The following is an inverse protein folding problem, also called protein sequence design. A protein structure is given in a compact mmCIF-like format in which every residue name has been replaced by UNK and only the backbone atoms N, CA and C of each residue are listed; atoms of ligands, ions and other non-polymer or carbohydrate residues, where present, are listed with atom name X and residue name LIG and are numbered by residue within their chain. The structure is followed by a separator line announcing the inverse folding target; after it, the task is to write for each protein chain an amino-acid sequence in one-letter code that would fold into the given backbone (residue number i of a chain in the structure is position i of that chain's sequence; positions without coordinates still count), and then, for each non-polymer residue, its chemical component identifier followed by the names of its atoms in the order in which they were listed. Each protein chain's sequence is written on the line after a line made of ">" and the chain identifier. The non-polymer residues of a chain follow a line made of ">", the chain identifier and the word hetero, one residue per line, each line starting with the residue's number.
data_IF_940825467593
#
_entry.id   IF_940825467593
#
_cell.length_a   1.000
_cell.length_b   1.000
_cell.length_c   1.000
_cell.angle_alpha   90.00
_cell.angle_beta   90.00
_cell.angle_gamma   90.00
#
_symmetry.space_group_name_H-M   'P 1'
#
loop_
_entity.id
_entity.type
_entity.pdbx_description
1 polymer ?
#
# COMPACT_ATOMS: atom_id res chain seq x y z
N UNK A 1 18.88 -15.40 25.79
CA UNK A 1 18.55 -15.06 24.52
C UNK A 1 18.91 -13.58 24.07
N UNK A 2 19.61 -13.47 23.01
CA UNK A 2 19.99 -12.56 22.03
C UNK A 2 18.95 -11.60 21.74
N UNK A 3 18.28 -11.25 22.81
CA UNK A 3 17.31 -9.37 22.22
C UNK A 3 17.25 -9.28 21.04
N UNK A 4 16.99 -9.88 19.79
CA UNK A 4 17.12 -8.86 18.59
C UNK A 4 16.06 -7.69 18.65
N UNK A 5 16.55 -6.72 18.64
CA UNK A 5 15.70 -5.95 18.65
C UNK A 5 14.78 -5.33 17.44
N UNK A 6 14.43 -6.67 16.33
CA UNK A 6 13.60 -6.38 15.37
C UNK A 6 13.96 -5.71 13.83
N UNK A 7 15.84 -5.15 14.20
CA UNK A 7 16.15 -4.35 12.89
C UNK A 7 16.70 -5.33 11.95
N UNK A 8 16.18 -4.52 10.45
CA UNK A 8 17.22 -5.28 9.27
C UNK A 8 16.89 -3.90 8.33
N UNK A 9 17.84 -4.02 7.17
CA UNK A 9 18.16 -3.19 6.10
C UNK A 9 16.82 -3.84 4.91
N UNK A 10 16.26 -3.04 4.60
CA UNK A 10 15.32 -3.23 3.17
C UNK A 10 15.21 -2.32 2.30
N UNK A 11 15.50 -2.65 0.91
CA UNK A 11 16.46 -1.84 -0.35
C UNK A 11 16.85 -0.37 0.36
N UNK A 12 17.65 -0.69 1.37
CA UNK A 12 18.64 0.64 1.78
C UNK A 12 17.80 1.21 2.96
N UNK A 13 16.71 0.91 3.15
CA UNK A 13 16.01 1.75 4.38
C UNK A 13 16.16 0.47 5.70
N UNK A 14 16.03 1.38 6.79
CA UNK A 14 16.21 0.92 8.40
C UNK A 14 14.71 0.61 8.55
N UNK A 15 14.20 -0.88 8.85
CA UNK A 15 12.98 -1.61 8.85
C UNK A 15 13.25 -2.18 10.26
N UNK A 16 12.30 -1.82 11.22
CA UNK A 16 11.51 -3.16 12.58
C UNK A 16 10.91 -3.72 12.68
N UNK A 17 10.99 -5.12 12.68
CA UNK A 17 9.44 -5.63 13.09
C UNK A 17 9.39 -5.78 14.65
N UNK A 18 8.18 -5.33 15.04
CA UNK A 18 7.81 -5.32 16.53
C UNK A 18 6.69 -6.18 16.51
N UNK A 19 6.07 -7.01 16.81
CA UNK A 19 5.04 -7.58 17.07
C UNK A 19 4.15 -8.50 16.02
N UNK A 20 4.95 -8.75 14.83
CA UNK A 20 4.54 -9.12 13.54
C UNK A 20 4.27 -7.85 12.84
N UNK A 21 4.88 -6.67 12.88
CA UNK A 21 4.24 -5.20 12.21
C UNK A 21 5.80 -4.63 12.21
N UNK A 22 6.06 -4.60 10.52
CA UNK A 22 7.55 -3.53 9.87
C UNK A 22 7.10 -2.23 9.61
N UNK A 23 7.74 -2.09 11.10
CA UNK A 23 8.22 0.20 10.38
C UNK A 23 8.94 0.50 10.32
N UNK A 24 9.11 1.29 9.11
CA UNK A 24 10.02 2.49 8.70
C UNK A 24 10.47 3.10 9.55
N UNK A 25 11.83 2.87 9.93
CA UNK A 25 12.77 4.03 10.63
C UNK A 25 13.80 4.74 10.16
N UNK A 26 13.72 5.82 10.88
CA UNK A 26 14.62 6.58 10.07
C UNK A 26 15.74 7.02 10.88
N UNK A 27 16.99 7.42 10.44
CA UNK A 27 18.66 7.13 11.76
C UNK A 27 18.40 7.91 12.86
N UNK A 28 17.69 8.61 13.14
CA UNK A 28 16.94 8.98 14.36
C UNK A 28 16.48 8.41 15.48
N UNK A 29 15.62 7.54 15.00
CA UNK A 29 14.91 6.84 15.36
C UNK A 29 15.40 5.87 16.25
N UNK A 30 16.51 4.87 15.17
CA UNK A 30 17.29 3.90 15.33
C UNK A 30 18.35 4.19 16.48
N UNK A 31 18.88 5.57 16.74
CA UNK A 31 19.97 5.97 17.52
C UNK A 31 19.15 5.91 18.95
N UNK A 32 18.27 7.01 18.86
CA UNK A 32 17.55 7.50 20.00
C UNK A 32 17.59 5.74 20.69
N UNK A 33 16.78 4.95 20.33
CA UNK A 33 16.60 3.20 20.52
C UNK A 33 17.82 2.77 21.14
N UNK A 34 19.01 3.07 20.19
CA UNK A 34 20.16 2.29 20.79
C UNK A 34 20.79 3.01 22.24
N UNK A 35 20.59 4.47 22.65
CA UNK A 35 21.07 4.86 23.30
C UNK A 35 20.25 4.95 24.74
N UNK A 36 18.93 4.20 24.13
CA UNK A 36 18.31 4.17 25.29
C UNK A 36 18.42 2.68 26.07
N UNK A 37 18.58 1.61 25.16
CA UNK A 37 19.15 0.59 25.42
C UNK A 37 20.17 0.48 26.02
N UNK A 38 21.40 1.32 25.43
CA UNK A 38 23.00 1.49 26.18
C UNK A 38 22.55 2.04 27.92
N UNK A 39 21.58 2.90 27.76
CA UNK A 39 21.57 3.11 29.44
C UNK A 39 20.81 2.07 29.91
N UNK A 40 20.06 1.24 29.86
CA UNK A 40 19.85 0.42 30.56
C UNK A 40 20.71 -0.84 30.74
N UNK A 41 21.30 -0.94 29.50
CA UNK A 41 21.99 -2.34 30.15
C UNK A 41 23.57 -2.16 29.21
N UNK A 42 24.64 -3.07 28.87
CA UNK A 42 25.54 -3.09 28.11
C UNK A 42 25.43 -3.65 27.27
N UNK A 43 25.28 -3.61 25.78
CA UNK A 43 25.30 -4.10 24.85
C UNK A 43 26.36 -4.51 23.69
N UNK A 44 26.35 -5.28 22.92
CA UNK A 44 27.04 -5.35 21.68
C UNK A 44 26.10 -5.30 20.57
N UNK A 45 27.02 -4.57 19.19
CA UNK A 45 26.24 -4.54 18.13
C UNK A 45 27.59 -4.82 17.37
N UNK A 46 27.33 -4.96 15.79
CA UNK A 46 28.28 -5.30 15.05
C UNK A 46 28.21 -4.25 14.03
N UNK A 47 29.32 -3.89 13.88
CA UNK A 47 29.99 -2.39 12.71
C UNK A 47 30.82 -2.98 11.34
N UNK A 48 30.02 -2.64 10.65
CA UNK A 48 30.95 -3.13 9.06
C UNK A 48 32.15 -2.02 8.90
N UNK A 49 33.37 -2.46 8.93
CA UNK A 49 34.60 -0.77 8.66
C UNK A 49 34.82 -1.89 7.73
N UNK A 50 34.70 -0.91 6.20
CA UNK A 50 35.55 -1.10 4.96
C UNK A 50 35.42 -2.67 5.03
N UNK A 51 33.94 -3.44 4.90
CA UNK A 51 33.92 -5.06 4.66
C UNK A 51 34.14 -6.08 5.38
N UNK A 52 34.82 -5.16 6.84
CA UNK A 52 34.83 -6.16 7.73
C UNK A 52 33.66 -6.05 8.88
N UNK A 53 33.10 -6.98 9.34
CA UNK A 53 32.48 -6.96 10.77
C UNK A 53 33.23 -7.15 12.12
N UNK A 54 33.11 -5.88 12.30
CA UNK A 54 33.77 -5.88 14.10
C UNK A 54 32.84 -5.70 14.83
N UNK A 55 32.54 -6.68 15.93
CA UNK A 55 31.72 -6.54 17.25
C UNK A 55 32.28 -5.29 17.79
N UNK A 56 31.36 -4.78 18.31
CA UNK A 56 31.50 -3.74 19.35
C UNK A 56 30.73 -3.45 21.02
N UNK A 57 31.29 -3.83 21.44
CA UNK A 57 30.50 -3.71 23.14
C UNK A 57 30.67 -2.33 23.67
N UNK A 58 29.17 -1.98 23.84
CA UNK A 58 28.90 -0.42 24.16
C UNK A 58 28.62 -0.75 25.61
N UNK A 59 29.77 -0.66 26.76
CA UNK A 59 29.12 -0.42 28.20
C UNK A 59 28.24 0.82 28.41
N UNK A 60 27.56 1.06 29.50
CA UNK A 60 27.04 1.94 30.51
C UNK A 60 27.90 3.59 30.67
N UNK A 61 29.50 2.49 30.88
CA UNK A 61 30.40 3.76 30.95
C UNK A 61 30.83 4.29 29.84
N UNK A 62 30.55 3.82 28.83
CA UNK A 62 31.52 4.51 27.79
C UNK A 62 30.51 5.55 26.95
N UNK A 63 29.07 5.11 27.20
CA UNK A 63 27.93 6.23 26.44
C UNK A 63 28.03 7.44 27.21
N UNK A 64 28.87 7.47 28.22
CA UNK A 64 28.81 9.11 29.22
C UNK A 64 29.70 9.79 29.14
N UNK A 65 30.57 9.54 28.41
CA UNK A 65 31.83 10.56 28.02
C UNK A 65 32.04 10.73 26.75
N UNK A 66 31.51 9.73 25.56
CA UNK A 66 32.16 10.25 24.17
C UNK A 66 31.30 9.28 23.77
N UNK A 67 30.68 8.46 23.49
CA UNK A 67 29.98 7.53 22.83
C UNK A 67 28.40 8.22 22.13
N UNK A 68 27.54 8.89 22.53
CA UNK A 68 26.49 9.66 21.82
C UNK A 68 27.06 10.34 20.41
N UNK A 69 27.94 10.59 20.31
CA UNK A 69 28.15 11.34 19.63
C UNK A 69 28.64 11.00 18.19
N UNK A 70 29.64 10.25 18.32
CA UNK A 70 30.24 8.62 17.56
C UNK A 70 28.80 7.84 17.21
N UNK A 71 28.42 7.09 18.41
CA UNK A 71 27.43 6.64 17.70
C UNK A 71 26.01 6.93 16.42
N UNK A 72 25.91 8.63 16.68
CA UNK A 72 25.07 9.98 16.27
C UNK A 72 25.59 9.61 14.35
N UNK A 73 26.70 9.80 14.25
CA UNK A 73 27.43 10.08 13.26
C UNK A 73 28.16 8.48 12.72
N UNK A 74 27.89 7.64 13.41
CA UNK A 74 28.28 6.12 12.67
C UNK A 74 26.58 4.89 12.67
N UNK A 75 25.53 5.75 13.03
CA UNK A 75 24.52 4.80 12.54
C UNK A 75 24.59 4.09 11.65
N UNK A 76 25.19 4.53 10.09
CA UNK A 76 25.60 4.13 8.66
C UNK A 76 26.06 2.89 9.11
N UNK A 77 27.47 3.07 10.11
CA UNK A 77 27.88 1.87 10.60
C UNK A 77 27.94 -0.17 11.01
N UNK A 78 26.66 0.53 11.39
CA UNK A 78 25.69 -0.68 12.37
C UNK A 78 25.78 -1.41 11.19
N UNK A 79 26.07 -2.95 11.38
CA UNK A 79 25.79 -3.57 10.88
C UNK A 79 24.25 -4.37 11.05
N UNK A 80 23.25 -4.37 9.92
CA UNK A 80 21.98 -5.14 10.54
C UNK A 80 21.97 -6.04 9.36
N UNK A 81 20.79 -7.06 9.63
CA UNK A 81 20.98 -8.37 8.51
C UNK A 81 20.33 -7.44 7.82
N UNK A 82 19.88 -8.46 6.18
CA UNK A 82 18.84 -7.79 5.02
C UNK A 82 17.53 -8.43 5.71
N UNK A 83 16.52 -7.64 5.44
CA UNK A 83 15.38 -8.03 5.70
C UNK A 83 14.90 -9.29 5.52
N UNK A 84 14.56 -10.51 5.66
CA UNK A 84 14.63 -12.26 4.85
C UNK A 84 12.89 -12.43 5.47
N UNK A 85 11.96 -11.08 6.10
CA UNK A 85 10.72 -12.07 6.45
C UNK A 85 9.95 -12.52 5.30
N UNK A 86 8.83 -13.02 5.53
CA UNK A 86 7.72 -13.50 4.75
C UNK A 86 6.73 -11.95 4.89
N UNK A 87 6.53 -11.12 3.82
CA UNK A 87 5.50 -9.98 4.05
C UNK A 87 3.93 -10.94 3.59
N UNK A 88 3.35 -11.21 4.58
CA UNK A 88 1.57 -11.27 4.49
C UNK A 88 0.96 -10.70 3.28
N UNK A 89 0.19 -11.10 2.90
CA UNK A 89 -0.25 -10.83 1.47
C UNK A 89 -1.55 -11.41 0.67
N UNK A 90 -2.26 -10.69 0.37
CA UNK A 90 -3.55 -11.91 -0.20
C UNK A 90 -3.19 -12.79 -1.32
N UNK A 91 -3.86 -13.33 -1.63
CA UNK A 91 -3.58 -14.59 -2.47
C UNK A 91 -4.73 -14.38 -3.63
N UNK A 92 -4.96 -15.31 -4.33
CA UNK A 92 -6.31 -15.42 -5.10
C UNK A 92 -7.40 -16.37 -4.23
N UNK A 93 -7.40 -17.06 -3.14
CA UNK A 93 -8.31 -17.05 -2.40
C UNK A 93 -8.43 -16.88 -0.97
N UNK A 94 -7.30 -15.95 -0.75
CA UNK A 94 -6.98 -15.16 0.81
C UNK A 94 -7.09 -13.60 0.89
N UNK A 95 -7.78 -13.29 1.34
CA UNK A 95 -7.61 -11.34 1.79
C UNK A 95 -7.38 -11.52 2.61
N UNK A 96 -6.94 -10.27 3.34
CA UNK A 96 -6.16 -9.44 4.41
C UNK A 96 -6.66 -8.30 4.81
N UNK A 97 -7.18 -8.07 5.54
CA UNK A 97 -7.27 -6.50 6.11
C UNK A 97 -6.73 -6.13 7.23
N UNK A 98 -6.22 -5.18 7.71
CA UNK A 98 -5.23 -4.91 8.67
C UNK A 98 -5.73 -3.81 9.53
N UNK A 99 -6.05 -4.35 10.56
CA UNK A 99 -7.08 -2.78 11.69
C UNK A 99 -6.18 -2.87 13.09
N UNK A 100 -6.24 -1.64 13.92
CA UNK A 100 -5.39 -1.48 14.94
C UNK A 100 -5.48 -2.52 15.95
N UNK A 101 -6.52 -3.33 16.24
CA UNK A 101 -6.55 -4.85 16.95
C UNK A 101 -6.54 -5.93 16.67
N UNK A 102 -7.07 -6.33 15.39
CA UNK A 102 -6.65 -7.44 14.75
C UNK A 102 -6.50 -7.17 13.08
N UNK A 103 -6.24 -8.71 12.55
CA UNK A 103 -6.43 -8.30 10.99
C UNK A 103 -7.83 -9.55 10.78
N UNK A 104 -8.35 -9.17 9.88
CA UNK A 104 -9.59 -9.85 9.17
C UNK A 104 -9.33 -10.33 8.07
N UNK A 105 -9.17 -12.23 8.22
CA UNK A 105 -9.00 -12.85 7.38
C UNK A 105 -10.53 -13.37 6.44
N UNK A 106 -10.72 -12.86 4.95
CA UNK A 106 -11.54 -13.40 4.53
C UNK A 106 -11.23 -14.07 3.38
N UNK A 107 -12.10 -15.63 3.21
CA UNK A 107 -12.29 -16.06 1.76
C UNK A 107 -13.58 -16.63 1.54
N UNK A 108 -13.53 -16.81 0.74
CA UNK A 108 -14.90 -16.98 -0.37
C UNK A 108 -15.76 -17.40 0.55
N UNK A 109 -15.25 -18.52 1.70
CA UNK A 109 -16.02 -19.39 2.53
C UNK A 109 -16.78 -18.78 3.40
N UNK A 110 -15.90 -17.85 4.52
CA UNK A 110 -15.89 -17.38 5.40
C UNK A 110 -14.89 -16.09 5.85
N UNK A 111 -15.25 -15.59 7.11
CA UNK A 111 -14.36 -14.18 7.72
C UNK A 111 -14.05 -14.19 8.71
N UNK A 112 -12.91 -14.28 9.53
CA UNK A 112 -12.82 -14.21 10.79
C UNK A 112 -11.16 -13.94 11.43
N UNK A 113 -11.34 -13.32 12.21
CA UNK A 113 -10.08 -12.43 12.90
C UNK A 113 -9.42 -13.07 13.47
N UNK A 114 -7.87 -13.16 12.94
CA UNK A 114 -6.43 -13.56 13.74
C UNK A 114 -5.81 -12.45 14.32
N UNK A 115 -4.75 -13.22 14.73
CA UNK A 115 -4.16 -12.62 15.52
C UNK A 115 -2.51 -12.76 14.87
N UNK A 116 -1.89 -11.40 15.15
CA UNK A 116 -0.12 -11.09 14.36
C UNK A 116 0.43 -12.01 15.32
N UNK A 117 0.74 -13.13 15.08
CA UNK A 117 1.39 -14.34 15.44
C UNK A 117 2.51 -13.91 15.41
N UNK A 118 3.02 -13.24 14.17
CA UNK A 118 4.58 -12.73 13.39
C UNK A 118 5.23 -13.71 12.91
N UNK A 119 4.87 -14.48 12.66
CA UNK A 119 5.34 -15.75 11.57
C UNK A 119 5.44 -15.31 10.05
N UNK A 120 4.20 -14.58 9.37
CA UNK A 120 4.10 -13.56 8.46
C UNK A 120 3.86 -12.04 9.26
N UNK A 121 4.12 -11.29 8.53
CA UNK A 121 4.72 -9.55 9.14
C UNK A 121 3.89 -8.84 8.04
N UNK A 122 3.57 -7.64 8.47
CA UNK A 122 2.44 -6.65 8.05
C UNK A 122 3.11 -5.32 7.63
N UNK A 123 3.15 -4.64 6.95
CA UNK A 123 3.42 -3.19 6.66
C UNK A 123 2.45 -1.96 7.77
N UNK A 124 3.01 -1.47 9.32
CA UNK A 124 2.72 -0.44 9.48
C UNK A 124 1.50 0.40 8.74
N UNK A 125 2.29 1.09 7.81
CA UNK A 125 1.12 1.57 7.08
C UNK A 125 -0.19 1.08 6.21
N UNK A 126 0.16 -0.07 6.31
CA UNK A 126 -1.45 -0.73 5.92
C UNK A 126 -2.26 -1.02 7.07
N UNK A 127 -2.27 -0.89 8.54
CA UNK A 127 -2.57 -0.84 9.65
C UNK A 127 -3.87 0.47 9.46
N UNK A 128 -5.02 0.04 9.46
CA UNK A 128 -6.01 1.19 9.67
C UNK A 128 -6.48 1.21 11.18
N UNK A 129 -6.28 2.81 11.47
CA UNK A 129 -6.26 3.44 12.60
C UNK A 129 -7.97 3.34 13.22
N UNK A 130 -8.75 2.09 13.17
CA UNK A 130 -9.53 1.62 13.67
C UNK A 130 -9.73 0.42 14.61
N UNK A 131 -10.47 -0.05 15.26
CA UNK A 131 -10.62 -1.39 16.15
C UNK A 131 -11.83 -1.61 15.52
N UNK A 132 -11.31 -2.87 14.93
CA UNK A 132 -13.13 -3.92 14.26
C UNK A 132 -13.30 -4.10 15.58
N UNK A 133 -14.64 -3.97 15.84
CA UNK A 133 -15.65 -4.84 17.00
C UNK A 133 -17.06 -5.75 16.36
N UNK A 134 -17.61 -6.55 17.05
CA UNK A 134 -18.34 -7.32 16.83
C UNK A 134 -19.81 -6.29 15.76
N UNK A 135 -19.68 -6.89 14.74
CA UNK A 135 -20.67 -6.40 13.47
C UNK A 135 -22.02 -5.59 13.95
N UNK A 136 -22.00 -4.39 13.93
CA UNK A 136 -23.46 -3.94 14.13
C UNK A 136 -24.56 -4.81 13.13
N UNK A 137 -25.91 -4.73 13.80
CA UNK A 137 -26.75 -5.56 13.14
C UNK A 137 -27.44 -4.42 12.14
N UNK A 138 -27.30 -4.78 10.92
CA UNK A 138 -28.00 -4.47 9.95
C UNK A 138 -27.69 -4.06 8.31
N UNK A 139 -27.73 -3.29 7.57
CA UNK A 139 -27.45 -2.45 6.83
C UNK A 139 -26.46 -0.97 6.96
N UNK A 140 -25.47 -1.43 6.58
CA UNK A 140 -24.48 0.28 6.89
C UNK A 140 -24.63 1.60 5.49
N UNK A 141 -24.69 2.59 5.61
CA UNK A 141 -24.56 3.51 5.43
C UNK A 141 -24.41 3.81 3.63
N UNK A 142 -23.24 2.85 3.77
CA UNK A 142 -22.60 2.75 2.85
C UNK A 142 -22.99 1.73 1.46
N UNK A 143 -23.96 0.71 2.29
CA UNK A 143 -24.17 -0.40 1.16
C UNK A 143 -25.60 0.73 0.82
N UNK A 144 -26.43 1.02 1.78
CA UNK A 144 -27.81 2.28 1.16
C UNK A 144 -27.09 3.01 0.10
N UNK A 145 -25.90 3.64 0.30
CA UNK A 145 -25.00 4.69 -0.82
C UNK A 145 -24.51 3.75 -1.96
N UNK A 146 -24.06 2.68 -2.01
CA UNK A 146 -24.23 2.03 -3.17
C UNK A 146 -25.31 1.32 -3.85
N UNK A 147 -26.38 0.94 -3.11
CA UNK A 147 -27.77 1.04 -3.68
C UNK A 147 -28.54 1.85 -4.66
N UNK A 148 -27.69 3.39 -3.69
CA UNK A 148 -28.85 4.40 -4.71
C UNK A 148 -27.68 4.49 -6.27
N UNK A 149 -26.48 4.38 -5.71
CA UNK A 149 -25.37 4.97 -6.99
C UNK A 149 -25.67 4.09 -8.66
N UNK A 150 -25.31 2.33 -7.69
CA UNK A 150 -26.09 1.21 -8.65
C UNK A 150 -27.20 0.92 -9.45
N UNK A 151 -28.77 1.37 -8.43
CA UNK A 151 -29.79 0.75 -8.88
C UNK A 151 -29.76 -0.47 -9.24
N UNK A 152 -30.05 -0.91 -10.16
CA UNK A 152 -30.04 -2.62 -10.83
C UNK A 152 -29.12 -2.65 -10.77
N UNK A 153 -27.58 -2.29 -11.10
CA UNK A 153 -26.58 -2.93 -11.08
C UNK A 153 -25.73 -3.22 -9.53
N UNK A 154 -26.56 -3.32 -8.52
CA UNK A 154 -25.60 -3.50 -7.12
C UNK A 154 -24.85 -4.71 -7.32
N UNK A 155 -24.94 -5.53 -7.87
CA UNK A 155 -24.25 -6.80 -7.94
C UNK A 155 -22.79 -6.66 -8.77
N UNK A 156 -22.80 -5.77 -9.67
CA UNK A 156 -21.88 -5.33 -10.25
C UNK A 156 -20.89 -4.37 -9.70
N UNK A 157 -21.57 -3.65 -8.78
CA UNK A 157 -20.88 -2.70 -8.03
C UNK A 157 -20.07 -3.28 -6.86
N UNK A 158 -20.87 -4.43 -6.22
CA UNK A 158 -20.38 -5.49 -5.41
C UNK A 158 -19.19 -6.27 -6.42
N UNK A 159 -19.19 -6.67 -6.76
CA UNK A 159 -17.62 -7.32 -8.13
C UNK A 159 -16.69 -6.42 -8.09
N UNK A 160 -17.41 -4.92 -8.80
CA UNK A 160 -16.75 -4.30 -8.91
C UNK A 160 -15.42 -3.77 -7.34
N UNK A 161 -16.46 -3.63 -6.61
CA UNK A 161 -15.31 -3.40 -4.30
C UNK A 161 -14.81 -4.48 -4.60
N UNK A 162 -15.48 -6.05 -4.41
CA UNK A 162 -14.58 -6.73 -4.75
C UNK A 162 -13.34 -7.25 -5.26
N UNK A 163 -13.09 -6.95 -6.14
CA UNK A 163 -12.21 -6.90 -7.24
C UNK A 163 -11.32 -5.90 -6.41
N UNK A 164 -11.09 -4.81 -6.89
CA UNK A 164 -10.34 -3.27 -6.13
C UNK A 164 -10.15 -3.52 -4.79
N UNK A 165 -10.90 -4.20 -3.52
CA UNK A 165 -10.24 -4.51 -2.65
C UNK A 165 -9.48 -5.69 -2.51
N UNK A 166 -8.89 -6.62 -3.27
CA UNK A 166 -7.90 -7.54 -2.97
C UNK A 166 -6.48 -6.79 -3.85
N UNK A 167 -5.30 -7.10 -2.85
CA UNK A 167 -4.61 -6.65 -2.90
C UNK A 167 -3.31 -8.37 -3.39
N UNK A 168 -3.65 -8.57 -4.87
CA UNK A 168 -3.67 -9.63 -5.83
C UNK A 168 -3.73 -9.52 -6.84
N UNK A 169 -3.07 -9.93 -7.83
CA UNK A 169 -3.19 -9.67 -9.21
C UNK A 169 -2.58 -10.97 -9.87
N UNK A 170 -3.20 -12.03 -10.32
CA UNK A 170 -3.39 -12.89 -11.21
C UNK A 170 -2.18 -13.05 -12.36
N UNK A 171 -1.42 -13.99 -13.43
CA UNK A 171 -0.74 -14.20 -14.27
C UNK A 171 -1.77 -13.90 -15.53
N UNK A 172 -3.05 -13.84 -15.47
CA UNK A 172 -4.08 -13.18 -16.64
C UNK A 172 -3.72 -11.36 -16.51
N UNK A 173 -3.30 -10.96 -15.71
CA UNK A 173 -4.01 -9.48 -15.55
C UNK A 173 -4.38 -8.87 -14.59
N UNK A 174 -4.34 -7.30 -14.61
CA UNK A 174 -5.31 -6.58 -13.73
C UNK A 174 -6.21 -6.49 -14.76
N UNK A 175 -7.56 -6.41 -14.03
CA UNK A 175 -8.37 -5.21 -14.85
C UNK A 175 -8.47 -3.47 -14.03
N UNK A 176 -8.27 -2.73 -14.87
CA UNK A 176 -8.36 -1.35 -14.01
C UNK A 176 -10.19 -1.08 -13.94
N UNK A 177 -10.32 -0.41 -12.45
CA UNK A 177 -12.13 -0.04 -12.60
C UNK A 177 -11.55 1.20 -12.78
N UNK A 178 -12.79 1.70 -14.19
CA UNK A 178 -13.24 3.10 -14.42
C UNK A 178 -14.53 3.53 -13.79
N UNK A 179 -14.43 4.62 -12.94
CA UNK A 179 -15.85 4.73 -12.57
C UNK A 179 -16.36 5.95 -13.56
N UNK A 180 -17.54 6.02 -14.09
CA UNK A 180 -17.83 7.41 -14.64
C UNK A 180 -19.33 7.42 -14.80
N UNK A 181 -20.05 8.76 -15.01
CA UNK A 181 -21.32 8.86 -15.37
C UNK A 181 -22.10 8.18 -15.91
N UNK A 182 -23.43 7.70 -15.49
CA UNK A 182 -24.06 6.81 -16.48
C UNK A 182 -24.94 7.74 -17.89
N UNK A 183 -25.07 8.85 -17.23
CA UNK A 183 -25.58 10.13 -18.01
C UNK A 183 -24.02 11.29 -17.93
N UNK A 184 -23.91 11.28 -19.62
CA UNK A 184 -22.90 12.60 -19.75
C UNK A 184 -23.79 13.38 -21.04
N UNK A 185 -23.73 14.74 -20.73
CA UNK A 185 -24.24 15.31 -21.78
C UNK A 185 -23.05 15.66 -22.22
N UNK A 186 -22.41 16.43 -23.63
CA UNK A 186 -21.21 17.13 -23.79
C UNK A 186 -21.53 18.14 -23.27
N UNK A 187 -20.43 19.12 -22.78
CA UNK A 187 -20.20 20.24 -22.43
C UNK A 187 -20.16 20.82 -20.85
N UNK A 188 -21.42 19.04 -19.97
CA UNK A 188 -21.48 19.56 -18.95
C UNK A 188 -21.30 18.91 -18.21
N UNK A 189 -20.84 19.10 -16.92
CA UNK A 189 -20.41 18.34 -15.66
C UNK A 189 -21.13 18.27 -14.95
N UNK A 190 -21.91 16.34 -14.29
CA UNK A 190 -22.51 16.16 -13.53
C UNK A 190 -21.69 15.96 -12.55
N UNK A 191 -21.47 16.98 -11.58
CA UNK A 191 -20.76 16.96 -10.47
C UNK A 191 -21.52 16.23 -9.28
N UNK A 192 -21.30 15.24 -8.30
CA UNK A 192 -21.90 15.04 -7.36
C UNK A 192 -22.53 13.61 -7.24
N UNK A 193 -22.10 12.97 -8.75
CA UNK A 193 -22.61 11.59 -8.33
C UNK A 193 -21.80 10.70 -7.62
N UNK A 194 -21.25 10.96 -6.93
CA UNK A 194 -20.51 10.18 -5.81
C UNK A 194 -19.62 9.35 -6.17
N UNK A 195 -18.82 9.23 -7.05
CA UNK A 195 -17.60 8.70 -7.32
C UNK A 195 -16.57 8.68 -6.72
N UNK A 196 -16.18 9.98 -5.75
CA UNK A 196 -15.34 10.33 -4.74
C UNK A 196 -15.38 9.79 -3.39
N UNK A 197 -17.17 9.37 -3.19
CA UNK A 197 -17.24 8.46 -2.06
C UNK A 197 -17.21 7.26 -2.11
N UNK A 198 -17.51 6.46 -3.47
CA UNK A 198 -16.95 5.26 -3.55
C UNK A 198 -15.24 4.97 -3.47
N UNK A 199 -14.29 5.32 -3.58
CA UNK A 199 -12.93 5.01 -3.93
C UNK A 199 -12.68 5.40 -2.55
N UNK A 200 -13.16 6.32 -1.68
CA UNK A 200 -12.85 7.15 -0.73
C UNK A 200 -13.32 5.93 0.36
N UNK A 201 -13.94 5.09 -0.17
CA UNK A 201 -14.64 4.09 1.03
C UNK A 201 -13.91 3.12 1.02
N UNK A 202 -13.12 2.48 -0.42
CA UNK A 202 -11.32 1.65 0.45
C UNK A 202 -10.50 1.74 1.01
N UNK A 203 -10.35 3.81 1.12
CA UNK A 203 -9.55 4.02 2.35
C UNK A 203 -9.50 3.66 3.59
N UNK A 204 -10.74 3.52 4.27
CA UNK A 204 -11.26 2.70 5.23
C UNK A 204 -11.06 1.33 5.15
N UNK A 205 -10.55 0.22 4.26
CA UNK A 205 -9.91 -0.83 4.76
C UNK A 205 -8.45 -1.11 4.35
N UNK A 206 -8.41 -0.02 3.39
CA UNK A 206 -6.62 -0.59 2.50
C UNK A 206 -6.00 0.57 2.91
N UNK A 207 -4.90 0.95 2.16
CA UNK A 207 -3.75 1.90 2.31
C UNK A 207 -3.73 2.18 0.27
N UNK A 208 -4.53 3.39 0.49
CA UNK A 208 -4.72 3.92 -1.15
C UNK A 208 -3.90 5.60 -1.36
N UNK A 209 -3.55 5.50 -2.10
CA UNK A 209 -2.80 6.35 -2.42
C UNK A 209 -3.42 7.21 -3.79
N UNK A 210 -3.80 8.35 -4.31
CA UNK A 210 -4.07 8.90 -5.40
C UNK A 210 -3.42 10.19 -5.77
N UNK A 211 -3.83 10.57 -6.87
CA UNK A 211 -3.11 11.88 -7.72
C UNK A 211 -4.31 12.18 -8.92
N UNK A 212 -4.13 13.90 -9.01
CA UNK A 212 -5.08 14.48 -9.89
C UNK A 212 -5.23 13.97 -11.27
N UNK A 213 -6.38 13.03 -12.05
CA UNK A 213 -6.22 12.66 -13.47
C UNK A 213 -5.81 13.66 -14.35
N UNK A 214 -6.28 15.42 -13.51
CA UNK A 214 -6.11 16.47 -14.56
C UNK A 214 -4.47 16.95 -15.06
N UNK A 215 -4.01 16.82 -14.08
CA UNK A 215 -2.27 16.47 -13.76
C UNK A 215 -1.66 15.13 -13.96
N UNK A 216 -2.27 14.58 -14.75
CA UNK A 216 -2.03 12.76 -14.69
C UNK A 216 -1.20 13.11 -16.27
N UNK A 217 0.15 12.69 -16.28
CA UNK A 217 0.59 12.84 -17.59
C UNK A 217 1.25 11.29 -17.85
N UNK A 218 0.35 10.77 -18.72
CA UNK A 218 1.34 9.31 -18.29
C UNK A 218 3.04 8.89 -18.97
N UNK A 219 3.57 10.09 -19.29
CA UNK A 219 4.89 9.94 -20.08
C UNK A 219 5.42 10.76 -19.20
N UNK A 220 5.39 11.31 -17.68
CA UNK A 220 5.85 11.73 -16.61
C UNK A 220 6.76 10.74 -16.01
N UNK A 221 7.92 10.37 -15.65
CA UNK A 221 8.66 9.83 -15.09
C UNK A 221 8.02 9.77 -13.86
N UNK A 222 7.42 10.83 -12.75
CA UNK A 222 6.78 10.76 -11.87
C UNK A 222 5.57 11.17 -11.15
N UNK A 223 4.69 10.29 -12.39
CA UNK A 223 3.09 10.38 -12.68
C UNK A 223 2.80 9.41 -11.26
N UNK A 224 3.75 8.36 -11.11
CA UNK A 224 3.67 7.91 -9.88
C UNK A 224 3.95 7.90 -8.68
N UNK A 225 4.28 9.11 -8.59
CA UNK A 225 5.32 9.90 -7.10
C UNK A 225 4.88 9.61 -5.69
N UNK A 226 3.61 9.53 -5.38
CA UNK A 226 2.11 9.36 -4.92
C UNK A 226 2.62 8.34 -4.19
N UNK A 227 3.17 7.13 -4.69
CA UNK A 227 2.71 5.53 -4.80
C UNK A 227 3.95 5.40 -3.93
N UNK A 228 4.03 4.12 -3.04
CA UNK A 228 5.04 3.46 -2.52
C UNK A 228 4.90 1.88 -2.91
N UNK A 229 5.57 1.31 -2.28
CA UNK A 229 5.57 0.03 -2.00
C UNK A 229 4.51 -1.03 -1.35
N UNK A 230 4.27 -0.37 -0.65
CA UNK A 230 3.10 -0.51 0.11
C UNK A 230 1.27 -0.03 0.33
N UNK A 231 1.70 0.78 -1.11
CA UNK A 231 0.11 0.79 -1.51
C UNK A 231 -0.60 -0.42 -2.19
N UNK A 232 -1.83 -0.06 -1.93
CA UNK A 232 -2.93 -1.58 -2.00
C UNK A 232 -3.86 -1.12 -3.05
N UNK A 233 -3.77 0.30 -3.28
CA UNK A 233 -4.74 0.64 -4.42
C UNK A 233 -4.68 2.34 -4.91
N UNK A 234 -4.26 2.52 -5.92
CA UNK A 234 -3.93 3.57 -6.75
C UNK A 234 -5.18 4.18 -7.36
N UNK A 235 -5.16 5.41 -7.12
CA UNK A 235 -6.60 5.97 -7.57
C UNK A 235 -5.86 7.28 -8.84
N UNK A 236 -6.59 7.51 -9.85
CA UNK A 236 -6.23 8.40 -10.69
C UNK A 236 -7.81 9.19 -11.18
N UNK A 237 -8.13 9.97 -10.16
CA UNK A 237 -9.16 10.86 -10.10
C UNK A 237 -9.56 11.88 -10.68
N UNK A 238 -10.66 11.79 -11.69
CA UNK A 238 -10.97 12.78 -12.44
C UNK A 238 -10.16 13.26 -13.62
N UNK A 239 -9.68 12.08 -14.21
CA UNK A 239 -9.34 11.96 -16.01
C UNK A 239 -9.88 12.75 -16.83
N UNK A 240 -9.28 13.66 -17.44
CA UNK A 240 -9.89 14.59 -18.59
C UNK A 240 -11.13 13.62 -19.80
N UNK A 241 -11.50 14.05 -20.27
CA UNK A 241 -12.04 13.70 -21.61
C UNK A 241 -10.59 13.23 -22.87
N UNK A 242 -10.71 12.31 -23.42
CA UNK A 242 -9.94 11.58 -24.11
C UNK A 242 -8.74 11.03 -23.91
N UNK A 243 -8.98 11.01 -22.10
CA UNK A 243 -7.31 10.50 -21.53
C UNK A 243 -7.28 8.60 -22.26
N UNK A 244 -6.30 8.50 -22.76
CA UNK A 244 -5.74 7.06 -23.33
C UNK A 244 -5.11 6.08 -22.61
N UNK A 245 -6.32 5.38 -22.11
CA UNK A 245 -5.52 4.11 -21.31
C UNK A 245 -4.69 3.44 -21.92
N UNK A 246 -4.34 3.48 -23.25
CA UNK A 246 -3.37 2.50 -23.79
C UNK A 246 -1.84 3.18 -23.02
N UNK A 247 -1.57 3.80 -22.65
CA UNK A 247 -0.46 4.23 -21.57
C UNK A 247 -0.41 3.51 -20.10
N UNK A 248 -1.28 2.56 -19.85
CA UNK A 248 -1.72 2.03 -18.57
C UNK A 248 -1.45 0.73 -18.95
N UNK A 249 -1.43 0.14 -19.88
CA UNK A 249 -1.36 -1.30 -20.16
C UNK A 249 -0.55 -1.97 -19.77
N UNK A 250 1.02 -1.60 -19.45
CA UNK A 250 2.07 -2.38 -18.95
C UNK A 250 2.03 -2.40 -17.19
N UNK A 251 0.83 -1.43 -16.84
CA UNK A 251 0.87 -1.68 -15.84
C UNK A 251 -0.31 -2.30 -15.23
N UNK A 252 -0.95 -2.98 -15.85
CA UNK A 252 -1.82 -3.92 -16.38
C UNK A 252 -1.38 -5.54 -16.25
N UNK A 253 0.00 -5.41 -17.25
CA UNK A 253 0.16 -6.83 -17.45
C UNK A 253 1.84 -6.94 -17.37
N UNK A 254 2.51 -6.00 -16.84
CA UNK A 254 3.70 -6.17 -16.63
C UNK A 254 3.89 -5.93 -14.88
N UNK A 255 3.52 -4.95 -14.76
CA UNK A 255 3.02 -4.15 -12.98
C UNK A 255 3.64 -2.87 -13.43
N UNK A 256 3.97 -2.30 -12.19
CA UNK A 256 4.36 -0.91 -11.99
C UNK A 256 5.58 -0.17 -12.21
N UNK A 257 6.17 0.67 -12.43
CA UNK A 257 7.59 1.20 -12.47
C UNK A 257 7.38 2.67 -11.88
N UNK A 258 8.39 3.16 -10.79
CA UNK A 258 7.15 4.24 -10.60
C UNK A 258 8.76 5.30 -9.73
N UNK A 259 9.32 6.05 -9.88
CA UNK A 259 10.56 7.24 -9.23
C UNK A 259 9.98 7.72 -8.15
N UNK A 260 10.37 8.38 -7.49
CA UNK A 260 9.94 9.42 -6.08
C UNK A 260 11.77 10.21 -6.55
N UNK A 261 11.10 11.49 -6.05
CA UNK A 261 12.46 12.57 -5.62
C UNK A 261 13.63 12.57 -5.00
N UNK A 262 14.49 12.16 -5.65
CA UNK A 262 16.24 11.68 -4.84
C UNK A 262 15.88 10.19 -4.06
N UNK A 263 15.32 9.37 -4.60
CA UNK A 263 15.36 8.26 -4.24
C UNK A 263 15.14 7.07 -5.75
N UNK A 264 15.68 6.08 -5.63
CA UNK A 264 16.18 5.26 -6.97
C UNK A 264 14.58 4.61 -7.59
N UNK A 265 14.38 3.90 -8.76
CA UNK A 265 13.41 3.82 -9.06
C UNK A 265 12.90 2.45 -8.96
N UNK A 266 11.90 2.56 -8.48
CA UNK A 266 11.42 1.06 -7.90
C UNK A 266 10.29 0.37 -9.12
N UNK A 267 10.17 -0.77 -9.34
CA UNK A 267 10.07 -1.96 -9.96
C UNK A 267 9.22 -2.79 -9.46
N UNK A 268 7.76 -2.64 -9.48
CA UNK A 268 6.42 -4.19 -9.03
C UNK A 268 6.16 -4.88 -9.73
N UNK A 269 6.69 -6.51 -9.66
CA UNK A 269 5.54 -7.29 -10.26
C UNK A 269 4.67 -6.72 -10.39
N UNK A 270 3.57 -7.60 -11.36
CA UNK A 270 2.27 -7.56 -11.80
C UNK A 270 1.41 -7.72 -10.24
N UNK A 271 1.92 -9.33 -9.78
CA UNK A 271 1.69 -9.80 -8.63
C UNK A 271 1.55 -8.58 -6.89
N UNK A 272 2.24 -8.05 -6.89
CA UNK A 272 2.83 -6.56 -5.94
C UNK A 272 2.21 -5.53 -6.73
N UNK A 273 1.65 -5.40 -7.90
CA UNK A 273 1.25 -4.08 -8.40
C UNK A 273 -0.18 -3.44 -7.46
N UNK A 274 -0.50 -1.89 -7.08
CA UNK A 274 -1.30 -2.01 -6.73
C UNK A 274 -3.19 -2.04 -7.50
N UNK A 275 -4.39 -2.03 -6.97
CA UNK A 275 -5.27 -1.82 -7.82
C UNK A 275 -5.36 -0.86 -8.28
N UNK A 276 -5.65 -0.50 -9.95
CA UNK A 276 -5.47 0.31 -10.11
C UNK A 276 -7.77 1.31 -10.62
N UNK A 277 -7.92 2.34 -10.05
CA UNK A 277 -9.30 3.09 -10.06
C UNK A 277 -9.06 4.26 -10.79
N UNK A 278 -9.71 4.47 -12.00
CA UNK A 278 -10.27 5.55 -12.71
C UNK A 278 -11.29 6.20 -12.95
N UNK A 279 -11.09 7.78 -12.23
CA UNK A 279 -12.45 8.27 -12.27
C UNK A 279 -12.74 9.15 -13.35
N UNK A 280 -13.88 9.21 -13.98
CA UNK A 280 -14.03 10.29 -15.09
C UNK A 280 -15.57 10.30 -15.29
N UNK A 281 -15.50 11.79 -15.53
CA UNK A 281 -17.18 12.12 -16.47
C UNK A 281 -17.31 11.15 -17.23
N UNK A 282 -16.75 10.62 -17.70
CA UNK A 282 -16.79 10.53 -19.30
C UNK A 282 -16.49 8.44 -19.35
N UNK A 283 -16.96 8.25 -20.39
CA UNK A 283 -16.72 6.60 -20.28
C UNK A 283 -15.62 6.89 -21.25
N UNK A 284 -14.69 5.55 -21.01
CA UNK A 284 -13.45 5.41 -21.70
C UNK A 284 -13.36 4.95 -23.01
N UNK A 285 -12.64 6.01 -23.77
CA UNK A 285 -12.50 5.90 -25.16
C UNK A 285 -11.59 4.47 -25.54
N UNK A 286 -12.71 3.57 -26.36
CA UNK A 286 -12.88 1.96 -26.67
C UNK A 286 -12.93 1.83 -28.18
N UNK A 287 -11.11 1.59 -28.80
CA UNK A 287 -11.01 1.63 -29.88
C UNK A 287 -10.97 0.05 -30.53
N UNK A 288 -11.82 -0.17 -32.15
CA UNK A 288 -12.48 -1.49 -32.24
C UNK A 288 -11.09 -2.33 -32.34
N UNK A 289 -11.15 -3.60 -31.68
CA UNK A 289 -9.96 -4.53 -31.64
C UNK A 289 -8.80 -4.17 -30.75
N UNK A 290 -9.13 -2.96 -29.78
CA UNK A 290 -8.12 -2.95 -29.11
C UNK A 290 -8.11 -3.98 -27.84
N UNK A 291 -7.34 -3.83 -27.36
CA UNK A 291 -7.24 -4.83 -25.59
C UNK A 291 -7.40 -4.13 -24.74
N UNK A 292 -8.15 -3.20 -24.32
CA UNK A 292 -8.60 -1.98 -23.70
C UNK A 292 -9.76 -2.90 -22.58
N UNK A 293 -10.56 -3.68 -24.08
CA UNK A 293 -12.01 -4.06 -23.00
C UNK A 293 -11.18 -5.64 -21.91
N UNK A 294 -10.62 -6.12 -22.01
CA UNK A 294 -10.10 -7.13 -21.28
C UNK A 294 -9.42 -6.36 -20.30
N UNK A 295 -8.94 -4.93 -20.04
CA UNK A 295 -8.01 -4.66 -18.97
C UNK A 295 -8.65 -3.53 -18.01
N UNK A 296 -10.17 -3.41 -18.81
CA UNK A 296 -11.49 -2.21 -18.08
C UNK A 296 -12.14 -3.04 -17.25
N UNK A 297 -12.80 -3.03 -16.56
CA UNK A 297 -13.77 -2.64 -15.44
C UNK A 297 -14.81 -1.66 -15.54
N UNK A 298 -15.69 -1.29 -16.15
CA UNK A 298 -16.19 -0.33 -16.67
C UNK A 298 -17.91 -0.40 -15.92
N UNK A 299 -17.81 0.83 -14.75
CA UNK A 299 -18.95 0.90 -13.91
C UNK A 299 -19.73 2.74 -14.06
N UNK A 300 -20.78 2.48 -15.16
CA UNK A 300 -21.35 3.41 -15.06
C UNK A 300 -22.25 3.91 -13.42
N UNK A 301 -21.89 5.10 -13.04
CA UNK A 301 -22.72 5.62 -11.93
C UNK A 301 -23.80 6.57 -12.24
N UNK A 302 -25.39 6.01 -11.69
CA UNK A 302 -26.47 6.65 -11.61
C UNK A 302 -26.77 8.34 -11.20
#
# INVERSE_FOLDING_TARGET
>A
MVNTLGFAILDGQYVQVVDGVIYKRDKNHVYNLMVDIVSQEDVCFCVRVRNTDLTFRVDRKTLQTKAQKELRGNVNMIAFPAFDREILRDTANDVYFHFKNCSLHITKEWAETIERTGEKVIWEDQIIEFELNEQPEGAGSFEDYLGKIAGENFNSFKSALGMVLRNYNGSEGMRALWLCDERYEVGKQNGRTGKGIFWKAATKVRKVDDCSGKDFTPDNQFKFQNMSRTTQIFVIDDVKQHFDFRSMYNYCTEGAEFERKHMDKIKLPLKETPQLIITSNYPPEIEQGSSTTGRLFILPLK
#
